data_IF_925405545338
#
_entry.id   IF_925405545338
#
_cell.length_a   1.000
_cell.length_b   1.000
_cell.length_c   1.000
_cell.angle_alpha   90.00
_cell.angle_beta   90.00
_cell.angle_gamma   90.00
#
_symmetry.space_group_name_H-M   'P 1'
#
loop_
_entity.id
_entity.type
_entity.pdbx_description
1 polymer ?
#
# COMPACT_ATOMS: atom_id res chain seq x y z
N UNK A 1 -3.67 8.77 21.45
CA UNK A 1 -4.81 8.33 22.33
C UNK A 1 -4.84 9.07 23.42
N UNK A 2 -4.72 10.43 23.68
CA UNK A 2 -4.09 10.90 25.11
C UNK A 2 -4.96 12.92 25.13
N UNK A 3 -5.66 12.84 24.23
CA UNK A 3 -6.13 14.91 24.25
C UNK A 3 -7.75 14.63 24.78
N UNK A 4 -8.54 13.60 24.42
CA UNK A 4 -9.95 13.35 24.66
C UNK A 4 -9.66 12.48 25.83
N UNK A 5 -9.46 11.20 26.19
CA UNK A 5 -9.12 11.19 27.48
C UNK A 5 -9.02 11.70 28.90
N UNK A 6 -7.73 12.41 28.55
CA UNK A 6 -7.40 13.64 29.51
C UNK A 6 -8.98 14.59 29.73
N UNK A 7 -8.82 15.35 28.65
CA UNK A 7 -10.38 16.37 29.20
C UNK A 7 -11.26 15.24 29.27
N UNK A 8 -11.46 14.20 29.50
CA UNK A 8 -12.81 13.49 29.91
C UNK A 8 -12.77 13.07 31.83
N UNK A 9 -11.43 12.96 31.69
CA UNK A 9 -10.97 12.57 33.03
C UNK A 9 -10.56 13.90 33.93
N UNK A 10 -10.39 15.18 33.09
CA UNK A 10 -10.81 16.32 34.11
C UNK A 10 -11.67 16.70 34.13
N UNK A 11 -12.77 17.06 33.39
CA UNK A 11 -14.49 16.71 33.81
C UNK A 11 -15.28 15.55 34.36
N UNK A 12 -14.43 15.25 35.64
CA UNK A 12 -14.68 14.05 35.86
C UNK A 12 -15.95 13.15 35.38
N UNK A 13 -15.45 12.49 33.97
CA UNK A 13 -16.58 12.24 33.11
C UNK A 13 -18.00 12.47 33.06
N UNK A 14 -17.87 13.50 33.10
CA UNK A 14 -19.64 14.40 33.05
C UNK A 14 -19.52 14.73 32.17
N UNK A 15 -18.61 15.08 30.98
CA UNK A 15 -18.97 16.34 29.89
C UNK A 15 -19.85 17.29 30.20
N UNK A 16 -19.56 17.43 30.77
CA UNK A 16 -20.54 19.12 31.49
C UNK A 16 -20.68 20.51 30.63
N UNK A 17 -19.40 20.39 30.12
CA UNK A 17 -19.53 21.67 29.04
C UNK A 17 -18.54 21.21 27.75
N UNK A 18 -18.84 22.32 26.45
CA UNK A 18 -18.52 22.29 25.54
C UNK A 18 -16.85 22.01 24.90
N UNK A 19 -16.70 20.42 25.08
CA UNK A 19 -14.92 20.21 24.62
C UNK A 19 -15.06 20.36 23.18
N UNK A 20 -13.93 21.27 22.81
CA UNK A 20 -13.52 21.09 21.29
C UNK A 20 -11.69 20.57 21.30
N UNK A 21 -11.56 19.57 20.50
CA UNK A 21 -10.30 19.42 20.24
C UNK A 21 -10.15 19.71 18.62
N UNK A 22 -9.21 20.87 18.28
CA UNK A 22 -8.46 20.38 16.73
C UNK A 22 -7.05 20.37 17.13
N UNK A 23 -6.75 19.37 16.20
CA UNK A 23 -5.18 18.34 15.51
C UNK A 23 -4.85 18.66 14.22
N UNK A 24 -3.97 19.73 14.63
CA UNK A 24 -3.06 19.96 13.31
C UNK A 24 -1.75 19.21 12.83
N UNK A 25 -1.62 18.48 11.61
CA UNK A 25 -0.55 18.18 11.99
C UNK A 25 -0.08 18.19 10.99
N UNK A 26 1.35 18.85 10.63
CA UNK A 26 2.16 19.26 9.49
C UNK A 26 3.02 18.28 8.74
N UNK A 27 3.34 17.92 8.32
CA UNK A 27 3.99 16.87 7.29
C UNK A 27 4.71 16.66 5.75
N UNK A 28 6.02 16.81 5.74
CA UNK A 28 6.84 16.88 4.34
C UNK A 28 5.92 15.89 3.05
N UNK A 29 6.24 16.44 1.92
CA UNK A 29 5.17 15.79 0.84
C UNK A 29 6.16 14.31 0.71
N UNK A 30 5.39 13.46 0.80
CA UNK A 30 6.07 12.07 0.78
C UNK A 30 4.81 11.26 -0.23
N UNK A 31 5.35 11.36 -1.80
CA UNK A 31 4.83 10.78 -2.75
C UNK A 31 5.14 9.22 -2.69
N UNK A 32 3.99 8.35 -2.87
CA UNK A 32 4.27 6.72 -2.92
C UNK A 32 4.26 6.10 -4.10
N UNK A 33 4.72 5.53 -4.63
CA UNK A 33 4.73 4.90 -6.01
C UNK A 33 4.57 3.47 -6.17
N UNK A 34 3.70 3.01 -6.20
CA UNK A 34 3.27 1.61 -6.24
C UNK A 34 3.45 0.98 -7.52
N UNK A 35 4.41 -0.61 -7.68
CA UNK A 35 3.92 -1.24 -8.81
C UNK A 35 3.00 -2.47 -8.72
N UNK A 36 2.21 -2.41 -9.09
CA UNK A 36 2.03 -3.76 -9.18
C UNK A 36 1.32 -4.54 -10.92
N UNK A 37 2.25 -5.98 -10.51
CA UNK A 37 1.83 -6.63 -11.74
C UNK A 37 3.40 -5.94 -13.01
N UNK A 38 4.03 -6.80 -13.75
CA UNK A 38 5.02 -6.86 -14.07
C UNK A 38 4.33 -5.60 -15.86
N UNK A 39 5.04 -4.75 -16.47
CA UNK A 39 4.57 -4.06 -17.69
C UNK A 39 4.47 -5.81 -18.43
N UNK A 40 3.83 -5.53 -19.16
CA UNK A 40 3.33 -6.83 -20.58
C UNK A 40 4.01 -7.16 -21.83
N UNK A 41 5.32 -6.00 -22.33
CA UNK A 41 6.82 -6.57 -22.61
C UNK A 41 7.56 -6.56 -21.92
N UNK A 42 9.35 -7.08 -22.56
CA UNK A 42 10.26 -6.67 -21.78
C UNK A 42 10.97 -5.69 -22.59
N UNK A 43 10.37 -5.31 -23.57
CA UNK A 43 11.17 -4.16 -23.98
C UNK A 43 10.25 -2.89 -23.25
N UNK A 44 8.88 -2.96 -23.14
CA UNK A 44 8.42 -1.79 -22.27
C UNK A 44 9.01 -2.01 -20.28
N UNK A 45 9.97 -2.72 -20.34
CA UNK A 45 10.55 -2.79 -18.82
C UNK A 45 11.24 -2.01 -18.62
N UNK A 46 12.49 -1.62 -19.25
CA UNK A 46 13.51 -0.66 -18.94
C UNK A 46 12.98 0.77 -18.49
N UNK A 47 11.66 1.37 -19.28
CA UNK A 47 11.03 2.68 -19.93
C UNK A 47 10.07 2.57 -18.95
N UNK A 48 8.83 1.77 -18.34
CA UNK A 48 8.70 1.66 -16.92
C UNK A 48 9.43 1.80 -15.43
N UNK A 49 10.53 0.95 -15.34
CA UNK A 49 11.18 0.87 -14.37
C UNK A 49 12.16 2.55 -14.42
N UNK A 50 12.42 2.92 -15.16
CA UNK A 50 13.25 4.46 -15.30
C UNK A 50 12.13 5.25 -14.74
N UNK A 51 10.91 5.39 -15.19
CA UNK A 51 9.63 6.06 -15.05
C UNK A 51 9.38 5.75 -13.34
N UNK A 52 9.57 4.43 -12.91
CA UNK A 52 8.76 4.18 -11.50
C UNK A 52 10.17 4.67 -10.88
N UNK A 53 11.31 4.43 -10.85
CA UNK A 53 12.61 4.68 -9.97
C UNK A 53 12.94 6.36 -10.43
N UNK A 54 12.88 6.53 -11.48
CA UNK A 54 12.49 8.30 -11.32
C UNK A 54 11.97 9.14 -11.17
N UNK A 55 10.68 8.36 -9.87
CA UNK A 55 9.75 9.41 -9.40
C UNK A 55 10.41 9.33 -7.89
N UNK A 56 10.34 10.61 -6.97
CA UNK A 56 10.55 11.14 -6.54
C UNK A 56 9.30 10.29 -5.05
N UNK A 57 10.26 10.22 -3.85
CA UNK A 57 8.95 9.44 -2.51
C UNK A 57 9.28 7.82 -2.69
N UNK A 58 8.80 7.28 -2.34
CA UNK A 58 8.79 5.79 -1.48
C UNK A 58 8.31 4.83 -3.02
N UNK A 59 9.12 3.71 -2.79
CA UNK A 59 8.62 2.71 -3.90
C UNK A 59 8.36 1.63 -3.46
N UNK A 60 7.46 1.31 -3.70
CA UNK A 60 7.10 -0.03 -3.10
C UNK A 60 6.58 -0.97 -4.49
N UNK A 61 6.79 -2.39 -4.21
CA UNK A 61 6.24 -3.39 -5.28
C UNK A 61 5.50 -4.23 -4.65
N UNK A 62 4.35 -4.39 -5.62
CA UNK A 62 3.58 -5.78 -5.45
C UNK A 62 4.06 -7.01 -6.00
N UNK A 63 3.68 -8.12 -5.62
CA UNK A 63 3.99 -9.46 -6.51
C UNK A 63 5.28 -9.97 -6.79
N UNK A 64 5.28 -11.30 -6.65
CA UNK A 64 6.76 -11.74 -7.18
C UNK A 64 7.15 -11.69 -8.62
N UNK A 65 6.02 -11.66 -9.66
CA UNK A 65 6.83 -11.36 -10.86
C UNK A 65 7.52 -9.96 -11.30
N UNK A 66 6.65 -9.08 -10.42
CA UNK A 66 7.00 -7.68 -10.50
C UNK A 66 8.24 -7.54 -10.01
N UNK A 67 8.30 -8.14 -8.49
CA UNK A 67 9.25 -7.95 -7.80
C UNK A 67 11.05 -8.76 -7.75
N UNK A 68 11.14 -9.86 -9.19
CA UNK A 68 12.01 -9.92 -9.66
C UNK A 68 11.93 -9.49 -11.09
N UNK A 69 11.33 -8.68 -11.83
CA UNK A 69 11.64 -7.75 -12.81
C UNK A 69 12.31 -6.28 -12.43
N UNK A 70 11.77 -6.13 -11.14
CA UNK A 70 12.86 -4.64 -10.23
C UNK A 70 13.87 -5.10 -9.71
N UNK A 71 13.92 -6.60 -9.03
CA UNK A 71 15.18 -6.85 -8.76
C UNK A 71 16.34 -6.98 -10.09
N UNK A 72 16.37 -7.23 -11.37
CA UNK A 72 16.67 -7.56 -12.25
C UNK A 72 16.97 -5.98 -12.33
N UNK A 73 16.42 -5.20 -12.99
CA UNK A 73 16.32 -4.07 -13.18
C UNK A 73 17.54 -3.23 -12.27
N UNK A 74 17.62 -3.44 -10.74
CA UNK A 74 18.34 -2.78 -10.38
C UNK A 74 20.09 -3.46 -10.09
N UNK A 75 19.92 -4.89 -10.84
CA UNK A 75 20.79 -5.78 -10.56
C UNK A 75 21.34 -6.43 -8.95
N UNK A 76 19.72 -6.51 -8.29
CA UNK A 76 19.98 -6.88 -6.91
C UNK A 76 19.13 -8.40 -6.64
N UNK A 77 19.17 -8.82 -5.72
CA UNK A 77 18.71 -10.24 -5.39
C UNK A 77 17.20 -9.75 -4.97
N UNK A 78 16.15 -10.53 -4.82
CA UNK A 78 15.41 -10.42 -3.98
C UNK A 78 15.13 -11.30 -2.89
N UNK A 79 15.28 -10.83 -1.52
CA UNK A 79 15.08 -11.63 -0.46
C UNK A 79 13.60 -12.00 -0.05
N UNK A 80 13.76 -13.56 0.22
CA UNK A 80 12.17 -13.67 1.46
C UNK A 80 12.61 -13.02 2.46
N UNK A 81 11.62 -12.27 3.20
CA UNK A 81 11.89 -12.19 4.88
C UNK A 81 11.08 -13.05 5.57
N UNK A 82 11.72 -14.30 6.10
CA UNK A 82 11.43 -15.46 7.14
C UNK A 82 10.53 -14.53 8.68
N UNK A 83 9.63 -15.30 8.62
CA UNK A 83 8.02 -14.57 9.94
C UNK A 83 7.83 -13.66 9.66
N UNK A 84 7.68 -12.73 8.51
CA UNK A 84 6.82 -11.57 8.28
C UNK A 84 5.37 -12.15 7.74
N UNK A 85 5.32 -13.29 7.08
CA UNK A 85 4.10 -13.30 6.76
C UNK A 85 2.86 -13.95 7.83
N UNK A 86 1.68 -14.37 7.75
CA UNK A 86 0.50 -14.40 8.41
C UNK A 86 -0.41 -15.95 8.00
N UNK A 87 -0.85 -16.58 8.39
CA UNK A 87 -1.95 -17.34 7.67
C UNK A 87 -2.63 -16.94 6.58
N UNK A 88 -2.75 -15.76 6.74
CA UNK A 88 -3.34 -15.13 5.76
C UNK A 88 -2.59 -14.15 4.39
N UNK A 89 -1.74 -13.67 5.22
CA UNK A 89 -0.88 -12.58 4.74
C UNK A 89 0.74 -13.20 4.48
N UNK A 90 1.18 -14.04 2.75
CA UNK A 90 2.32 -14.32 2.44
C UNK A 90 3.83 -13.15 3.10
N UNK A 91 4.63 -13.85 3.26
CA UNK A 91 5.80 -13.41 3.77
C UNK A 91 5.68 -11.71 2.81
N UNK A 92 6.88 -10.92 3.32
CA UNK A 92 7.32 -9.93 2.54
C UNK A 92 8.78 -10.65 2.02
N UNK A 93 9.09 -10.02 0.83
CA UNK A 93 10.39 -9.63 0.20
C UNK A 93 11.34 -8.40 0.84
N UNK A 94 12.54 -8.31 0.65
CA UNK A 94 13.60 -7.35 0.67
C UNK A 94 13.73 -7.13 -0.55
N UNK A 95 14.28 -5.91 -1.07
CA UNK A 95 15.07 -5.72 -2.55
C UNK A 95 15.48 -4.37 -1.94
N UNK A 96 16.86 -4.33 -2.05
CA UNK A 96 17.76 -3.21 -2.23
C UNK A 96 17.17 -1.72 -3.15
N UNK A 97 17.27 -1.00 -2.47
CA UNK A 97 16.51 0.19 -3.80
C UNK A 97 14.89 0.38 -3.58
N UNK A 98 13.98 -0.44 -2.79
CA UNK A 98 12.33 -0.86 -2.72
C UNK A 98 12.10 -0.13 -1.10
N UNK A 99 11.50 0.33 -1.00
CA UNK A 99 10.94 0.91 0.80
C UNK A 99 9.90 -0.31 0.80
N UNK A 100 8.85 -1.07 0.41
CA UNK A 100 8.08 -1.97 0.82
C UNK A 100 8.54 -3.05 -0.58
N UNK A 101 8.16 -4.68 -0.37
CA UNK A 101 7.96 -5.58 -1.64
C UNK A 101 6.88 -6.30 -0.64
N UNK A 102 5.76 -6.56 -0.98
CA UNK A 102 4.50 -7.55 -0.75
C UNK A 102 4.77 -8.81 -1.58
N UNK A 103 3.66 -9.37 -1.54
CA UNK A 103 2.94 -10.23 -2.46
C UNK A 103 1.84 -9.61 -3.21
N UNK A 104 1.48 -10.46 -4.17
CA UNK A 104 0.55 -9.49 -5.19
C UNK A 104 -1.08 -9.73 -4.95
N UNK A 105 -1.37 -9.87 -5.54
CA UNK A 105 -2.93 -9.49 -5.15
C UNK A 105 -3.99 -10.15 -4.32
N UNK A 106 -3.29 -11.59 -3.49
CA UNK A 106 -3.24 -11.75 -2.22
C UNK A 106 -3.22 -10.80 -1.26
N UNK A 107 -2.44 -10.13 -1.00
CA UNK A 107 -1.73 -9.20 0.00
C UNK A 107 -2.52 -7.87 -0.05
N UNK A 108 -3.09 -7.57 -1.28
CA UNK A 108 -3.06 -6.50 -1.91
C UNK A 108 -5.07 -6.31 -1.59
N UNK A 109 -5.74 -7.63 -1.40
CA UNK A 109 -6.83 -7.34 -1.00
C UNK A 109 -7.01 -7.76 0.89
N UNK A 110 -6.02 -8.22 1.38
CA UNK A 110 -6.09 -8.12 2.82
C UNK A 110 -6.06 -6.60 3.12
N UNK A 111 -5.48 -6.47 2.25
CA UNK A 111 -4.68 -4.33 2.31
C UNK A 111 -6.25 -3.46 2.32
N UNK A 112 -6.41 -3.80 1.28
CA UNK A 112 -8.24 -3.23 1.22
C UNK A 112 -9.19 -3.47 2.36
N UNK A 113 -9.31 -4.80 2.78
CA UNK A 113 -9.95 -5.12 3.89
C UNK A 113 -9.50 -4.29 5.60
N UNK A 114 -7.79 -4.35 5.43
CA UNK A 114 -7.38 -2.75 6.61
C UNK A 114 -7.84 -1.53 5.82
N UNK A 115 -7.76 -0.97 5.05
CA UNK A 115 -8.36 -0.03 4.63
C UNK A 115 -9.85 0.38 4.80
N UNK A 116 -10.65 -0.63 4.68
CA UNK A 116 -12.26 -0.66 5.10
C UNK A 116 -12.13 -0.79 6.44
N UNK A 117 -11.36 -1.05 7.24
CA UNK A 117 -11.63 -1.13 8.68
C UNK A 117 -11.06 -0.08 9.51
N UNK A 118 -9.98 0.71 8.53
CA UNK A 118 -9.48 2.03 9.08
C UNK A 118 -10.52 3.00 8.52
N UNK A 119 -11.44 2.89 7.86
CA UNK A 119 -12.82 3.96 6.86
C UNK A 119 -13.31 4.01 8.08
N UNK A 120 -14.30 2.71 8.40
CA UNK A 120 -14.92 2.80 9.45
C UNK A 120 -14.62 2.78 10.92
N UNK A 121 -13.66 2.88 11.30
CA UNK A 121 -12.61 3.71 12.80
C UNK A 121 -11.43 3.92 12.44
N UNK A 122 -11.08 5.32 12.55
CA UNK A 122 -9.77 6.11 12.31
C UNK A 122 -9.12 5.37 13.08
N UNK A 123 -9.15 5.13 14.85
CA UNK A 123 -8.21 4.20 15.61
C UNK A 123 -7.75 3.21 15.16
N UNK A 124 -8.36 2.55 14.14
CA UNK A 124 -7.79 1.58 13.93
C UNK A 124 -6.44 1.29 12.85
N UNK A 125 -5.91 2.64 13.20
CA UNK A 125 -4.27 3.02 12.68
C UNK A 125 -3.72 2.60 13.50
N UNK A 126 -3.99 2.72 15.05
CA UNK A 126 -2.91 2.20 16.21
C UNK A 126 -2.81 0.80 16.16
N UNK A 127 -3.74 -0.04 15.33
CA UNK A 127 -3.68 -1.88 15.33
C UNK A 127 -2.91 -2.24 14.01
N UNK A 128 -3.22 -1.16 13.22
CA UNK A 128 -2.03 -1.62 12.05
C UNK A 128 -0.43 -1.33 12.65
N UNK A 129 0.02 -0.68 13.13
CA UNK A 129 0.93 0.16 13.61
C UNK A 129 1.77 -0.99 14.39
N UNK A 130 0.71 -2.08 14.86
CA UNK A 130 1.48 -2.85 15.43
C UNK A 130 1.44 -4.25 14.58
N UNK A 131 0.58 -4.41 13.94
CA UNK A 131 0.93 -5.62 12.97
C UNK A 131 1.97 -5.37 11.93
N UNK A 132 2.79 -6.74 11.73
CA UNK A 132 4.11 -6.72 11.01
C UNK A 132 4.18 -7.16 9.71
N UNK A 133 2.79 -7.71 9.29
CA UNK A 133 2.59 -8.28 7.91
C UNK A 133 2.34 -7.24 6.81
N UNK A 134 3.01 -7.70 5.26
CA UNK A 134 2.75 -6.89 4.30
C UNK A 134 1.37 -6.60 3.86
N UNK A 135 0.20 -6.58 4.45
CA UNK A 135 -0.69 -6.02 4.02
C UNK A 135 -1.19 -5.06 4.77
N UNK A 136 -0.82 -5.42 6.24
CA UNK A 136 -0.71 -3.89 7.45
C UNK A 136 0.38 -3.21 7.16
N UNK A 137 1.63 -3.57 6.97
CA UNK A 137 2.43 -2.50 6.47
C UNK A 137 1.82 -1.58 4.87
N UNK A 138 1.64 -1.96 4.07
CA UNK A 138 1.35 -1.63 3.20
C UNK A 138 -0.35 -0.74 3.26
N UNK A 139 -1.35 -1.22 4.08
CA UNK A 139 -2.10 -0.07 4.71
C UNK A 139 -1.74 1.40 4.95
N UNK A 140 -0.70 1.02 5.87
CA UNK A 140 -0.11 2.22 7.10
C UNK A 140 0.98 3.31 5.78
N UNK A 141 1.74 2.59 5.01
CA UNK A 141 2.36 3.29 3.83
C UNK A 141 1.45 4.50 3.15
N UNK A 142 0.55 3.42 2.91
CA UNK A 142 -0.85 4.20 1.76
C UNK A 142 -1.17 5.21 2.90
N UNK A 143 -1.80 4.87 4.05
CA UNK A 143 -2.74 5.59 4.61
C UNK A 143 -2.26 7.06 5.46
N UNK A 144 -1.24 6.70 5.98
CA UNK A 144 -0.29 7.32 6.86
C UNK A 144 0.53 8.27 6.60
N UNK A 145 1.63 7.35 5.61
CA UNK A 145 2.44 8.10 4.94
C UNK A 145 2.46 8.70 3.54
N UNK A 146 1.93 8.54 3.11
CA UNK A 146 1.16 8.37 1.88
C UNK A 146 0.94 10.29 1.89
N UNK A 147 1.31 11.54 1.09
CA UNK A 147 0.72 12.49 0.64
C UNK A 147 -0.01 12.44 -0.93
N UNK A 148 -0.07 11.55 -1.45
CA UNK A 148 -0.05 10.79 -2.86
C UNK A 148 0.57 9.82 -3.00
N UNK A 149 -0.62 9.34 -3.67
CA UNK A 149 -0.48 7.96 -4.30
C UNK A 149 -0.43 7.53 -6.24
N UNK A 150 0.81 7.17 -6.42
CA UNK A 150 1.00 7.00 -7.93
C UNK A 150 1.03 5.39 -8.08
N UNK A 151 0.19 4.60 -8.61
CA UNK A 151 -0.15 3.22 -8.93
C UNK A 151 0.18 3.29 -10.59
N UNK A 152 1.65 2.41 -10.66
CA UNK A 152 2.04 1.95 -12.16
C UNK A 152 1.07 0.43 -11.90
N UNK A 153 0.69 0.32 -13.20
CA UNK A 153 0.10 -0.99 -12.96
C UNK A 153 0.10 -1.95 -14.35
N UNK A 154 0.78 -3.11 -14.14
CA UNK A 154 1.79 -3.78 -15.24
C UNK A 154 0.17 -4.76 -15.73
N UNK A 155 0.37 -4.74 -17.51
CA UNK A 155 -0.26 -5.26 -18.19
C UNK A 155 -0.02 -6.96 -18.67
N UNK A 156 1.05 -7.27 -17.90
CA UNK A 156 1.23 -8.31 -18.07
C UNK A 156 0.44 -9.81 -17.84
N UNK A 157 -0.17 -10.22 -19.48
CA UNK A 157 -0.90 -11.42 -19.05
C UNK A 157 -0.24 -12.78 -19.62
N UNK A 158 -0.20 -13.80 -18.84
CA UNK A 158 0.51 -14.86 -19.01
C UNK A 158 -0.97 -15.98 -19.56
N UNK A 159 -0.90 -16.83 -20.57
CA UNK A 159 -1.72 -17.57 -20.87
C UNK A 159 -2.13 -18.65 -19.91
N UNK A 160 -1.65 -18.80 -18.53
CA UNK A 160 -1.46 -19.55 -17.31
C UNK A 160 -2.55 -18.84 -16.20
N UNK A 161 -3.00 -17.81 -16.33
CA UNK A 161 -3.65 -16.60 -15.76
C UNK A 161 -5.20 -15.90 -16.16
N UNK A 162 -5.12 -16.36 -17.73
CA UNK A 162 -6.42 -16.08 -18.28
C UNK A 162 -7.60 -16.77 -17.83
N UNK A 163 -7.70 -18.07 -17.11
CA UNK A 163 -9.13 -18.06 -16.78
C UNK A 163 -9.03 -18.64 -15.00
N UNK A 164 -8.38 -17.46 -14.35
CA UNK A 164 -8.50 -17.65 -12.96
C UNK A 164 -8.59 -16.39 -12.13
N UNK A 165 -8.67 -16.51 -10.73
CA UNK A 165 -8.54 -15.00 -10.20
C UNK A 165 -7.75 -14.54 -10.55
N UNK A 166 -6.52 -14.35 -10.85
CA UNK A 166 -5.72 -13.41 -11.44
C UNK A 166 -5.62 -13.28 -12.97
N UNK A 167 -6.82 -13.39 -13.46
CA UNK A 167 -7.00 -12.32 -14.72
C UNK A 167 -6.46 -10.85 -14.87
N UNK A 168 -5.98 -10.63 -16.06
CA UNK A 168 -5.99 -8.88 -15.78
C UNK A 168 -7.27 -7.93 -15.66
N UNK A 169 -8.31 -8.55 -15.89
CA UNK A 169 -9.39 -7.82 -15.86
C UNK A 169 -9.46 -7.77 -14.35
N UNK A 170 -9.90 -9.21 -13.56
CA UNK A 170 -10.00 -9.09 -11.97
C UNK A 170 -8.90 -8.14 -11.32
N UNK A 171 -7.14 -8.21 -11.53
CA UNK A 171 -6.22 -7.21 -11.35
C UNK A 171 -6.69 -5.81 -11.22
N UNK A 172 -6.95 -5.31 -12.34
CA UNK A 172 -7.31 -4.14 -12.57
C UNK A 172 -8.66 -3.69 -11.65
N UNK A 173 -9.74 -4.37 -11.85
CA UNK A 173 -10.60 -3.90 -10.81
C UNK A 173 -10.42 -4.04 -9.38
N UNK A 174 -9.51 -4.83 -9.07
CA UNK A 174 -9.14 -4.75 -7.82
C UNK A 174 -7.99 -3.32 -7.40
N UNK A 175 -7.18 -2.96 -8.75
CA UNK A 175 -6.15 -2.18 -8.11
C UNK A 175 -7.48 -0.67 -8.31
N UNK A 176 -8.41 -0.74 -9.14
CA UNK A 176 -9.37 0.44 -9.55
C UNK A 176 -9.98 0.44 -8.58
N UNK A 177 -10.59 -0.83 -7.18
CA UNK A 177 -11.43 -0.48 -5.98
C UNK A 177 -10.08 0.42 -4.87
N UNK A 178 -8.64 -0.08 -4.98
CA UNK A 178 -8.18 0.20 -4.18
C UNK A 178 -7.99 1.77 -4.36
N UNK A 179 -7.48 1.75 -5.45
CA UNK A 179 -7.67 3.84 -5.59
C UNK A 179 -8.89 4.02 -5.21
N UNK A 180 -10.24 3.69 -5.16
CA UNK A 180 -11.52 4.79 -4.89
C UNK A 180 -11.17 4.37 -3.28
N UNK A 181 -10.54 3.41 -2.78
CA UNK A 181 -10.91 3.54 -1.11
C UNK A 181 -9.88 4.17 -0.80
N UNK A 182 -8.92 4.12 -1.14
CA UNK A 182 -7.59 5.27 -0.69
C UNK A 182 -8.21 7.00 -1.24
N UNK A 183 -8.94 7.43 -2.16
CA UNK A 183 -9.26 8.11 -2.46
C UNK A 183 -10.62 8.70 -0.95
N UNK A 184 -11.36 7.80 -1.01
CA UNK A 184 -12.11 7.94 -0.03
C UNK A 184 -11.49 8.00 1.46
N UNK A 185 -10.31 8.46 1.39
CA UNK A 185 -9.81 8.24 2.62
C UNK A 185 -8.58 9.25 2.49
N UNK A 186 -9.14 10.43 2.05
CA UNK A 186 -8.59 11.37 1.40
C UNK A 186 -7.17 11.76 0.42
N UNK A 187 -6.84 10.78 0.01
CA UNK A 187 -5.72 10.71 -0.63
C UNK A 187 -5.92 10.82 -2.16
N UNK A 188 -5.55 11.63 -2.66
CA UNK A 188 -4.80 11.71 -4.16
C UNK A 188 -3.81 10.53 -4.82
N UNK A 189 -4.88 10.04 -5.78
CA UNK A 189 -4.35 8.77 -6.40
C UNK A 189 -4.45 8.95 -7.72
N UNK A 190 -3.00 8.58 -8.61
CA UNK A 190 -3.11 8.80 -9.92
C UNK A 190 -2.88 7.24 -10.23
N UNK A 191 -3.32 6.81 -11.12
CA UNK A 191 -3.20 5.42 -11.95
C UNK A 191 -2.69 5.19 -13.46
N UNK A 192 -1.68 5.07 -13.83
CA UNK A 192 -1.10 4.54 -15.28
C UNK A 192 -1.03 3.07 -15.29
N UNK A 193 -1.52 2.82 -16.71
CA UNK A 193 -1.56 1.08 -16.68
C UNK A 193 -0.13 1.13 -17.55
N UNK A 194 0.96 0.54 -17.57
CA UNK A 194 2.20 -0.32 -18.21
C UNK A 194 2.42 -1.33 -18.98
#
# INVERSE_FOLDING_TARGET
ASILSTVKTLDMDAMHDDTTVVVARLRERCPVNVMIGPPESKDDDLSTMRLFFGKDGKHVVCGGTTANAVASYLGVKVHTLPGSGTEEVPPMSEIHGVDLTTEGVVTVNVTMKRIKDYLADGMYTLELARMKDGASKLALVLLEEATEVNVLFGNASNLAQQDTEFSFERKLQLVQELRNMLTLAGKTVKMSIC
#
